data_IF_289352601382
#
_entry.id   IF_289352601382
#
_cell.length_a   1.000
_cell.length_b   1.000
_cell.length_c   1.000
_cell.angle_alpha   90.00
_cell.angle_beta   90.00
_cell.angle_gamma   90.00
#
_symmetry.space_group_name_H-M   'P 1'
#
loop_
_entity.id
_entity.type
_entity.pdbx_description
1 polymer ?
#
# COMPACT_ATOMS: atom_id res chain seq x y z
N UNK A 1 27.50 6.96 -16.12
CA UNK A 1 26.68 5.84 -15.35
C UNK A 1 26.26 6.47 -14.61
N UNK A 2 24.64 6.71 -14.30
CA UNK A 2 24.56 6.55 -12.99
C UNK A 2 24.15 5.28 -12.19
N UNK A 3 24.12 5.48 -10.67
CA UNK A 3 24.30 4.05 -10.44
C UNK A 3 22.94 3.37 -10.67
N UNK A 4 22.89 2.10 -10.52
CA UNK A 4 21.16 1.02 -10.55
C UNK A 4 21.13 1.43 -9.47
N UNK A 5 19.78 1.92 -8.71
CA UNK A 5 18.63 2.21 -7.51
C UNK A 5 19.18 0.85 -6.65
N UNK A 6 19.68 0.99 -5.86
CA UNK A 6 19.13 -0.36 -4.81
C UNK A 6 18.03 -0.19 -4.51
N UNK A 7 17.22 -1.33 -5.26
CA UNK A 7 15.62 -2.28 -4.40
C UNK A 7 15.77 -1.90 -2.74
N UNK A 8 14.27 -1.17 -2.45
CA UNK A 8 14.35 -1.55 -1.25
C UNK A 8 13.96 -3.47 -0.87
N UNK A 9 14.05 -4.24 -1.56
CA UNK A 9 13.82 -5.43 -1.21
C UNK A 9 15.18 -6.42 -1.43
N UNK A 10 16.58 -5.89 -1.61
CA UNK A 10 17.81 -6.32 -1.43
C UNK A 10 17.95 -7.28 -0.40
N UNK A 11 17.15 -8.71 -0.50
CA UNK A 11 18.07 -9.52 -0.05
C UNK A 11 17.75 -10.41 -1.08
N UNK A 12 18.75 -10.83 -0.78
CA UNK A 12 19.80 -12.20 -2.12
C UNK A 12 19.51 -13.51 -1.24
N UNK A 13 17.98 -13.95 -1.70
CA UNK A 13 17.52 -15.36 -1.20
C UNK A 13 16.50 -15.71 -0.54
N UNK A 14 15.27 -14.65 -0.91
CA UNK A 14 14.11 -14.69 -0.18
C UNK A 14 13.41 -14.01 -1.29
N UNK A 15 12.17 -15.18 -1.83
CA UNK A 15 10.74 -14.91 -3.01
C UNK A 15 10.86 -13.68 -2.45
N UNK A 16 10.58 -12.64 -3.74
CA UNK A 16 10.17 -11.48 -3.96
C UNK A 16 8.59 -11.29 -3.20
N UNK A 17 8.15 -11.08 -1.94
CA UNK A 17 6.92 -10.97 -2.15
C UNK A 17 6.09 -10.07 -2.23
N UNK A 18 4.79 -10.57 -2.35
CA UNK A 18 3.55 -9.44 -2.84
C UNK A 18 3.67 -7.74 -2.59
N UNK A 19 4.05 -7.69 -1.50
CA UNK A 19 4.56 -6.29 -0.73
C UNK A 19 5.53 -6.04 -1.09
N UNK A 20 6.98 -6.56 -1.38
CA UNK A 20 7.57 -6.05 -1.97
C UNK A 20 7.34 -5.56 -3.77
N UNK A 21 6.79 -6.47 -4.11
CA UNK A 21 6.48 -5.84 -5.72
C UNK A 21 5.45 -4.54 -5.80
N UNK A 22 4.48 -4.46 -5.01
CA UNK A 22 3.73 -3.32 -4.17
C UNK A 22 4.71 -2.12 -3.94
N UNK A 23 5.72 -2.37 -2.98
CA UNK A 23 6.50 -0.92 -2.49
C UNK A 23 7.50 -0.64 -3.39
N UNK A 24 8.26 -1.82 -4.25
CA UNK A 24 8.84 -1.43 -5.43
C UNK A 24 8.03 -0.79 -6.26
N UNK A 25 6.88 -0.82 -6.91
CA UNK A 25 6.19 -0.15 -7.86
C UNK A 25 5.74 1.13 -7.16
N UNK A 26 5.65 1.33 -6.13
CA UNK A 26 5.26 2.21 -5.23
C UNK A 26 6.39 3.53 -5.42
N UNK A 27 7.42 2.68 -5.06
CA UNK A 27 9.05 3.90 -5.10
C UNK A 27 9.28 4.66 -7.25
N UNK A 28 8.45 3.73 -7.81
CA UNK A 28 9.05 4.19 -9.46
C UNK A 28 7.81 4.69 -9.64
N UNK A 29 6.76 4.95 -8.89
CA UNK A 29 4.98 5.59 -8.99
C UNK A 29 4.91 6.72 -8.35
N UNK A 30 6.17 7.13 -7.42
CA UNK A 30 5.97 7.87 -6.44
C UNK A 30 5.35 9.08 -7.14
N UNK A 31 4.75 9.59 -6.51
CA UNK A 31 3.67 10.74 -7.18
C UNK A 31 3.59 12.13 -5.77
N UNK A 32 3.87 11.82 -4.75
CA UNK A 32 4.08 12.90 -3.97
C UNK A 32 5.44 13.50 -3.71
N UNK A 33 5.47 15.19 -3.15
CA UNK A 33 6.75 15.71 -3.15
C UNK A 33 6.47 15.57 -1.43
N UNK A 34 7.96 15.21 -0.95
CA UNK A 34 8.11 15.21 1.04
C UNK A 34 9.16 16.66 1.11
N UNK A 35 9.23 16.98 1.89
CA UNK A 35 10.22 17.66 2.16
C UNK A 35 11.40 17.15 3.54
N UNK A 36 10.78 16.49 3.76
CA UNK A 36 11.00 16.04 5.49
C UNK A 36 10.11 14.62 6.04
N UNK A 37 10.79 13.75 6.79
CA UNK A 37 10.64 12.55 7.60
C UNK A 37 11.17 12.87 8.58
N UNK A 38 9.96 13.28 9.79
CA UNK A 38 10.52 12.37 11.50
C UNK A 38 10.09 11.37 11.87
N UNK A 39 10.88 10.63 12.73
CA UNK A 39 10.64 9.23 13.36
C UNK A 39 10.04 9.75 14.63
N UNK A 40 9.14 9.39 15.20
CA UNK A 40 9.11 9.81 16.59
C UNK A 40 8.83 8.39 17.16
N UNK A 41 8.75 8.17 18.90
CA UNK A 41 8.43 6.45 19.17
C UNK A 41 7.23 5.54 18.47
N UNK A 42 6.00 6.28 18.04
CA UNK A 42 4.91 5.64 17.90
C UNK A 42 4.30 6.49 16.26
N UNK A 43 5.02 6.95 16.38
CA UNK A 43 4.51 7.99 15.01
C UNK A 43 5.61 8.29 14.09
N UNK A 44 4.93 8.57 12.34
CA UNK A 44 5.83 9.03 11.42
C UNK A 44 5.55 10.09 10.95
N UNK A 45 6.32 11.15 10.91
CA UNK A 45 5.69 12.27 10.39
C UNK A 45 6.50 12.56 8.90
N UNK A 46 5.44 13.21 7.98
CA UNK A 46 5.51 13.22 6.69
C UNK A 46 5.19 14.73 6.59
N UNK A 47 6.33 15.46 5.76
CA UNK A 47 5.91 16.99 5.31
C UNK A 47 5.86 16.73 3.82
N UNK A 48 4.69 17.13 3.77
CA UNK A 48 4.09 17.58 2.41
C UNK A 48 4.53 18.74 1.63
N UNK A 49 4.94 18.90 0.40
CA UNK A 49 5.40 19.71 -0.51
C UNK A 49 4.57 19.88 -1.41
N UNK A 50 3.59 20.94 -1.88
CA UNK A 50 2.73 21.33 -3.47
C UNK A 50 3.15 20.41 -4.28
N UNK A 51 3.07 19.91 -5.12
CA UNK A 51 3.00 19.22 -6.46
C UNK A 51 3.63 20.31 -6.96
N UNK A 52 4.33 20.03 -8.58
CA UNK A 52 4.69 20.96 -9.59
C UNK A 52 3.62 20.55 -10.45
N UNK A 53 3.12 21.57 -11.09
CA UNK A 53 1.71 21.75 -12.08
C UNK A 53 2.57 20.34 -13.19
N UNK A 54 3.97 20.38 -13.46
CA UNK A 54 3.95 20.34 -14.75
C UNK A 54 4.53 18.75 -14.95
N UNK A 55 4.56 17.69 -13.50
CA UNK A 55 4.81 16.63 -13.28
C UNK A 55 3.97 15.53 -12.61
N UNK A 56 3.22 14.77 -13.18
CA UNK A 56 2.48 13.48 -12.58
C UNK A 56 3.70 13.08 -11.14
N UNK A 57 4.73 12.25 -11.67
CA UNK A 57 5.39 11.60 -10.59
C UNK A 57 6.83 12.26 -10.55
N UNK A 58 7.80 11.84 -9.72
CA UNK A 58 9.05 12.10 -9.13
C UNK A 58 9.82 10.99 -8.79
N UNK A 59 11.38 11.45 -8.49
CA UNK A 59 11.79 10.53 -7.75
C UNK A 59 11.44 9.88 -6.76
N UNK A 60 11.59 9.05 -6.01
CA UNK A 60 11.82 8.82 -4.51
C UNK A 60 12.78 9.64 -3.86
N UNK A 61 12.43 10.79 -3.01
CA UNK A 61 13.80 11.41 -2.15
C UNK A 61 14.54 10.34 -1.00
N UNK A 62 15.01 9.18 -1.38
CA UNK A 62 15.63 8.32 -0.96
C UNK A 62 16.11 8.77 0.28
N UNK A 63 17.10 10.07 0.33
CA UNK A 63 17.94 10.67 1.01
C UNK A 63 17.32 11.12 2.56
N UNK A 64 15.69 10.97 2.12
CA UNK A 64 15.05 11.24 3.54
C UNK A 64 14.27 10.55 4.30
N UNK A 65 14.21 9.11 4.01
CA UNK A 65 14.41 7.60 4.74
C UNK A 65 15.44 7.00 4.60
N UNK A 66 16.38 7.21 5.50
CA UNK A 66 17.62 6.53 5.93
C UNK A 66 17.77 5.12 5.34
N UNK A 67 18.78 5.12 4.34
CA UNK A 67 18.43 3.71 3.55
C UNK A 67 18.15 2.58 4.16
N UNK A 68 18.69 2.32 5.31
CA UNK A 68 18.68 1.19 6.57
C UNK A 68 17.46 0.86 7.25
N UNK A 69 16.62 1.71 7.29
CA UNK A 69 14.73 1.71 7.75
C UNK A 69 14.29 1.08 6.94
N UNK A 70 14.03 0.33 6.70
CA UNK A 70 13.09 -0.15 5.38
C UNK A 70 11.88 -0.27 6.15
N UNK A 71 11.41 -0.13 7.64
CA UNK A 71 10.23 0.03 7.76
C UNK A 71 9.68 1.43 7.89
N UNK A 72 10.18 2.10 8.06
CA UNK A 72 9.67 4.02 7.60
C UNK A 72 9.70 4.15 6.70
N UNK A 73 10.70 3.37 5.34
CA UNK A 73 10.66 3.29 3.74
C UNK A 73 8.83 3.33 3.73
N UNK A 74 8.72 1.80 3.72
CA UNK A 74 7.61 1.21 3.62
C UNK A 74 6.19 2.01 4.27
N UNK A 75 6.74 2.52 5.55
CA UNK A 75 5.70 3.33 6.19
C UNK A 75 5.44 4.44 5.13
N UNK A 76 6.16 5.26 4.83
CA UNK A 76 6.47 6.48 3.66
C UNK A 76 5.46 6.18 2.54
N UNK A 77 5.87 4.83 1.70
CA UNK A 77 5.37 4.44 0.62
C UNK A 77 3.49 4.15 0.69
N UNK A 78 3.42 3.88 2.13
CA UNK A 78 1.87 3.62 2.63
C UNK A 78 1.11 4.80 2.91
N UNK A 79 1.93 5.84 3.12
CA UNK A 79 1.01 7.50 3.64
C UNK A 79 0.62 7.89 2.45
N UNK A 80 -0.62 8.35 2.37
CA UNK A 80 -1.66 8.74 1.38
C UNK A 80 -2.32 7.75 0.15
N UNK A 81 -2.01 6.80 0.72
CA UNK A 81 -2.53 5.80 -0.22
C UNK A 81 -3.79 5.30 -0.56
N UNK A 82 -4.74 5.44 -1.35
CA UNK A 82 -6.11 4.93 -1.07
C UNK A 82 -5.67 3.93 -0.67
N UNK A 83 -6.63 3.05 -0.10
CA UNK A 83 -6.51 1.73 0.70
C UNK A 83 -7.48 0.85 -0.27
N UNK A 84 -7.51 1.19 -1.38
CA UNK A 84 -8.06 0.28 -2.82
C UNK A 84 -6.94 0.06 -3.50
N UNK A 85 -5.71 1.19 -3.52
CA UNK A 85 -4.43 0.76 -4.91
C UNK A 85 -3.87 -0.25 -4.73
N UNK A 86 -3.22 -0.78 -3.86
CA UNK A 86 -2.43 -1.98 -3.62
C UNK A 86 -2.94 -3.03 -4.48
N UNK A 87 -4.50 -3.19 -4.11
CA UNK A 87 -5.18 -4.12 -4.89
C UNK A 87 -5.65 -4.07 -6.29
N UNK A 88 -6.00 -2.80 -6.28
CA UNK A 88 -6.32 -2.35 -8.09
C UNK A 88 -4.95 -2.39 -8.89
N UNK A 89 -4.12 -2.30 -8.37
CA UNK A 89 -2.15 -2.22 -9.21
C UNK A 89 -1.74 -3.81 -8.89
N UNK A 90 -1.89 -4.63 -8.15
CA UNK A 90 -1.38 -6.12 -7.87
C UNK A 90 -2.45 -7.04 -8.18
N UNK A 91 -3.97 -6.49 -8.96
CA UNK A 91 -5.22 -7.61 -8.99
C UNK A 91 -4.48 -8.81 -9.61
N UNK A 92 -4.05 -8.52 -10.84
CA UNK A 92 -3.39 -9.67 -11.35
C UNK A 92 -2.59 -10.76 -10.65
N UNK A 93 -1.36 -9.97 -10.86
CA UNK A 93 -0.54 -10.59 -9.63
C UNK A 93 -0.94 -12.02 -8.58
N UNK A 94 -1.79 -10.89 -7.80
CA UNK A 94 -2.54 -11.56 -6.50
C UNK A 94 -3.30 -12.68 -7.27
N UNK A 95 -4.37 -12.50 -8.28
CA UNK A 95 -5.13 -13.54 -9.14
C UNK A 95 -4.15 -14.71 -9.02
N UNK A 96 -3.44 -14.63 -10.34
CA UNK A 96 -2.38 -15.42 -10.68
C UNK A 96 -1.84 -16.56 -9.68
N UNK A 97 -1.18 -15.84 -8.72
CA UNK A 97 -0.79 -16.61 -6.87
C UNK A 97 -1.94 -17.15 -6.50
N UNK A 98 -2.68 -16.85 -6.52
CA UNK A 98 -4.30 -17.03 -6.00
C UNK A 98 -4.70 -18.60 -6.91
N UNK A 99 -4.56 -19.04 -7.77
CA UNK A 99 -5.23 -19.41 -8.94
C UNK A 99 -5.49 -21.01 -8.71
N UNK A 100 -4.52 -21.28 -8.12
CA UNK A 100 -4.19 -23.12 -7.88
C UNK A 100 -4.59 -23.19 -6.64
N UNK A 101 -4.55 -22.23 -5.53
CA UNK A 101 -5.46 -22.16 -3.95
C UNK A 101 -6.87 -22.17 -3.99
N UNK A 102 -7.33 -23.40 -3.56
CA UNK A 102 -8.79 -23.17 -3.54
C UNK A 102 -9.53 -22.36 -2.15
N UNK A 103 -9.23 -20.80 -2.41
CA UNK A 103 -9.52 -19.80 -1.71
C UNK A 103 -10.88 -19.09 -1.81
N UNK A 104 -11.13 -18.51 -0.96
CA UNK A 104 -12.57 -17.44 -1.23
C UNK A 104 -11.48 -16.14 -1.22
N UNK A 105 -11.34 -14.85 -1.99
CA UNK A 105 -10.84 -13.45 -1.79
C UNK A 105 -12.37 -12.93 -1.28
N UNK A 106 -11.52 -12.06 -0.14
CA UNK A 106 -12.50 -10.39 0.15
C UNK A 106 -11.89 -9.57 0.46
N UNK A 107 -11.98 -8.13 -0.16
CA UNK A 107 -11.82 -6.86 0.28
C UNK A 107 -12.58 -6.59 1.37
N UNK A 108 -11.73 -6.68 2.91
CA UNK A 108 -12.27 -5.75 3.88
C UNK A 108 -11.77 -4.83 4.08
N UNK A 109 -13.00 -4.13 4.89
CA UNK A 109 -13.09 -2.97 5.21
C UNK A 109 -12.87 -3.11 7.33
N UNK A 110 -11.78 -2.36 7.77
CA UNK A 110 -11.68 -2.45 9.09
C UNK A 110 -11.80 -1.40 9.76
N UNK A 111 -12.10 -1.24 11.39
CA UNK A 111 -11.75 -0.56 12.08
C UNK A 111 -11.01 -0.94 13.18
N UNK A 112 -9.80 -0.03 13.23
CA UNK A 112 -8.41 -0.68 14.13
C UNK A 112 -9.11 -0.22 15.74
N UNK A 113 -8.60 -0.97 16.39
CA UNK A 113 -8.80 -1.08 17.97
C UNK A 113 -7.49 0.52 18.19
N UNK A 114 -6.09 -0.10 18.17
CA UNK A 114 -4.89 0.66 18.29
C UNK A 114 -3.83 0.10 17.04
N UNK A 115 -3.24 1.72 16.26
CA UNK A 115 -1.83 1.28 16.07
C UNK A 115 -0.89 1.18 16.66
N UNK A 116 0.07 0.20 16.39
CA UNK A 116 1.40 0.56 17.30
C UNK A 116 2.58 2.14 16.37
N UNK A 117 2.28 2.00 15.75
CA UNK A 117 2.75 3.59 14.66
C UNK A 117 1.15 4.36 13.93
N UNK A 118 1.39 5.50 14.08
CA UNK A 118 0.39 6.71 13.64
C UNK A 118 1.87 7.03 12.28
N UNK A 119 0.96 7.99 11.18
CA UNK A 119 1.61 8.27 10.23
C UNK A 119 0.78 9.36 9.80
N UNK A 120 1.41 10.63 9.77
CA UNK A 120 0.47 11.82 9.93
C UNK A 120 1.12 12.95 9.35
N UNK A 121 0.67 13.04 7.70
CA UNK A 121 1.12 14.33 6.68
C UNK A 121 0.72 16.09 7.99
N UNK A 122 2.20 16.08 7.23
CA UNK A 122 1.88 17.54 7.60
C UNK A 122 2.20 18.23 6.27
N UNK A 123 0.88 19.37 6.10
CA UNK A 123 1.10 19.95 4.79
C UNK A 123 1.59 21.35 5.37
N UNK A 124 1.97 22.17 3.92
CA UNK A 124 2.81 23.02 4.64
C UNK A 124 1.78 24.73 4.75
N UNK A 125 0.61 24.57 4.81
CA UNK A 125 -0.67 25.27 5.62
C UNK A 125 -0.66 24.71 6.69
N UNK A 126 0.19 23.80 7.63
CA UNK A 126 0.44 23.32 8.83
C UNK A 126 -0.72 22.40 9.03
N UNK A 127 -1.51 22.12 8.22
CA UNK A 127 -3.37 21.32 8.50
C UNK A 127 -2.05 19.67 8.67
N UNK A 128 -2.90 18.99 9.42
CA UNK A 128 -2.46 17.22 9.64
C UNK A 128 -3.38 16.99 9.78
N UNK A 129 -2.86 15.59 9.01
CA UNK A 129 -3.81 14.37 8.62
C UNK A 129 -3.22 13.05 9.22
N UNK A 130 -3.88 12.69 10.04
CA UNK A 130 -3.50 10.85 10.34
C UNK A 130 -4.27 10.17 10.01
N UNK A 131 -3.52 8.80 10.01
CA UNK A 131 -4.13 7.70 9.57
C UNK A 131 -5.12 7.02 10.78
N UNK A 132 -4.26 7.42 12.02
CA UNK A 132 -5.49 7.18 13.35
C UNK A 132 -6.30 8.35 14.17
N UNK A 133 -7.43 8.24 14.28
CA UNK A 133 -7.84 7.19 14.83
C UNK A 133 -8.91 6.94 13.93
N UNK A 134 -9.22 8.10 13.08
CA UNK A 134 -10.75 7.72 12.44
C UNK A 134 -10.97 7.10 10.85
N UNK A 135 -9.50 6.25 11.08
CA UNK A 135 -9.50 5.85 9.61
C UNK A 135 -9.68 4.06 9.90
N UNK A 136 -10.79 3.71 8.73
CA UNK A 136 -10.62 2.25 8.17
C UNK A 136 -8.79 1.66 7.98
N UNK A 137 -9.13 0.93 7.93
CA UNK A 137 -7.97 -0.29 7.09
C UNK A 137 -8.35 -1.33 5.98
N UNK A 138 -7.95 -1.78 5.30
CA UNK A 138 -8.38 -2.54 4.15
C UNK A 138 -7.53 -3.89 3.66
N UNK A 139 -6.97 -4.34 4.47
CA UNK A 139 -6.67 -6.10 4.06
C UNK A 139 -7.67 -6.58 3.18
N UNK A 140 -7.04 -7.41 2.24
CA UNK A 140 -7.33 -8.72 1.33
C UNK A 140 -7.96 -9.86 2.69
N UNK A 141 -8.93 -10.40 2.43
CA UNK A 141 -9.22 -11.52 3.31
C UNK A 141 -9.32 -12.71 2.34
N UNK A 142 -8.41 -13.81 3.05
CA UNK A 142 -8.45 -15.18 2.07
C UNK A 142 -8.73 -16.36 3.00
N UNK A 143 -9.56 -16.78 2.59
CA UNK A 143 -10.79 -18.09 3.33
C UNK A 143 -10.74 -19.03 2.23
N UNK A 144 -9.77 -19.94 3.08
CA UNK A 144 -9.84 -21.55 2.33
C UNK A 144 -10.71 -22.32 2.12
N UNK A 145 -11.44 -22.32 1.14
CA UNK A 145 -13.17 -23.20 1.09
C UNK A 145 -13.00 -24.76 1.84
N UNK A 146 -12.11 -25.45 2.26
CA UNK A 146 -12.18 -27.03 2.54
C UNK A 146 -11.96 -26.47 4.20
N UNK A 147 -11.56 -26.02 4.69
CA UNK A 147 -11.03 -25.84 6.22
C UNK A 147 -11.76 -24.48 6.92
N UNK A 148 -12.02 -24.08 6.26
CA UNK A 148 -12.70 -22.12 7.21
C UNK A 148 -11.57 -21.22 7.40
N UNK A 149 -10.18 -22.24 7.32
CA UNK A 149 -9.54 -21.42 7.67
C UNK A 149 -8.95 -20.33 6.77
N UNK A 150 -8.95 -18.73 7.67
CA UNK A 150 -8.83 -17.42 7.07
C UNK A 150 -7.33 -16.86 7.49
N UNK A 151 -6.66 -15.88 6.26
CA UNK A 151 -5.92 -15.30 6.79
C UNK A 151 -6.01 -14.04 6.48
N UNK A 152 -5.64 -12.99 6.98
CA UNK A 152 -5.54 -11.25 5.93
C UNK A 152 -4.13 -11.21 5.52
N UNK A 153 -4.43 -10.70 4.51
CA UNK A 153 -2.98 -10.07 3.23
C UNK A 153 -3.17 -8.91 3.73
N UNK A 154 -2.01 -8.10 3.86
CA UNK A 154 -1.89 -6.52 3.97
C UNK A 154 -0.46 -6.09 3.47
N UNK A 155 -1.08 -5.04 2.56
CA UNK A 155 0.05 -4.32 1.70
C UNK A 155 0.83 -3.20 2.32
N UNK A 156 -0.46 -2.31 2.84
CA UNK A 156 -0.53 -1.31 3.53
C UNK A 156 0.19 -1.44 5.20
N UNK A 157 -0.11 -2.51 5.82
CA UNK A 157 -0.40 -1.95 7.36
C UNK A 157 0.67 -1.66 7.83
N UNK A 158 2.28 -1.11 7.16
CA UNK A 158 3.53 -0.80 7.50
C UNK A 158 2.92 0.32 8.35
N UNK A 159 1.94 1.15 7.31
CA UNK A 159 1.27 2.61 7.82
C UNK A 159 0.81 2.34 9.48
N UNK A 160 0.91 1.14 9.76
CA UNK A 160 -0.37 1.40 11.25
C UNK A 160 0.55 0.50 11.96
N UNK A 161 1.94 0.27 11.80
CA UNK A 161 3.28 -0.54 12.26
C UNK A 161 2.95 -2.01 12.09
N UNK A 162 1.75 -3.21 11.39
CA UNK A 162 2.33 -3.83 11.38
C UNK A 162 3.08 -4.68 10.23
N UNK A 163 4.24 -5.10 10.87
CA UNK A 163 5.34 -5.98 10.26
C UNK A 163 4.84 -7.09 9.31
N UNK A 164 4.07 -7.69 9.66
CA UNK A 164 3.65 -8.74 8.92
C UNK A 164 3.06 -9.04 7.55
N UNK A 165 2.92 -9.00 6.31
CA UNK A 165 2.18 -9.13 5.19
C UNK A 165 1.02 -10.08 5.78
N UNK A 166 0.84 -11.41 5.87
CA UNK A 166 -0.06 -12.40 6.00
C UNK A 166 0.02 -12.64 7.90
N UNK A 167 -1.27 -12.41 8.21
CA UNK A 167 -1.49 -12.92 9.76
C UNK A 167 -2.83 -14.05 9.66
N UNK A 168 -2.86 -14.88 10.79
CA UNK A 168 -3.87 -15.31 10.66
C UNK A 168 -5.16 -14.90 10.92
N UNK A 169 -6.24 -14.78 10.44
CA UNK A 169 -7.34 -14.11 10.92
C UNK A 169 -8.04 -13.75 12.15
N UNK A 170 -8.17 -14.91 12.77
CA UNK A 170 -8.73 -14.57 14.45
C UNK A 170 -7.02 -14.18 15.13
N UNK A 171 -6.31 -14.14 15.09
CA UNK A 171 -5.05 -13.22 15.49
C UNK A 171 -5.18 -11.89 15.27
N UNK A 172 -5.40 -11.63 14.04
CA UNK A 172 -5.92 -9.89 13.38
C UNK A 172 -6.81 -9.97 14.29
N UNK A 173 -7.97 -10.18 14.12
CA UNK A 173 -8.80 -9.61 14.29
C UNK A 173 -9.22 -9.59 16.36
N UNK A 174 -8.40 -10.35 16.89
CA UNK A 174 -8.36 -9.74 18.42
C UNK A 174 -7.58 -8.86 18.73
N UNK A 175 -6.59 -8.72 17.76
CA UNK A 175 -5.03 -7.71 18.22
C UNK A 175 -5.70 -6.28 17.64
N UNK A 176 -6.27 -6.29 16.70
CA UNK A 176 -6.08 -5.09 15.70
C UNK A 176 -7.86 -5.02 15.07
N UNK A 177 -8.63 -5.51 15.54
CA UNK A 177 -9.72 -5.51 14.58
C UNK A 177 -10.63 -4.97 15.30
N UNK A 178 -11.20 -3.24 15.80
CA UNK A 178 -12.13 -3.40 16.61
C UNK A 178 -13.80 -3.70 16.12
N UNK A 179 -13.89 -3.14 14.81
CA UNK A 179 -14.84 -3.99 13.62
C UNK A 179 -14.77 -4.07 12.51
N UNK A 180 -15.02 -4.98 11.75
CA UNK A 180 -15.15 -5.39 10.81
C UNK A 180 -16.45 -4.33 10.24
N UNK A 181 -16.22 -3.69 8.98
CA UNK A 181 -17.54 -2.61 8.49
C UNK A 181 -17.83 -3.07 7.30
N UNK A 182 -17.49 -4.31 6.38
CA UNK A 182 -18.18 -4.62 5.67
C UNK A 182 -16.86 -5.35 4.97
N UNK A 183 -17.26 -6.96 3.78
CA UNK A 183 -16.51 -8.08 3.51
C UNK A 183 -17.14 -7.59 1.91
N UNK A 184 -16.54 -7.32 0.78
CA UNK A 184 -16.76 -7.00 -0.58
C UNK A 184 -16.04 -8.35 -1.54
N UNK A 185 -16.34 -8.24 -2.57
CA UNK A 185 -15.60 -9.67 -3.27
C UNK A 185 -14.37 -8.58 -3.96
N UNK A 186 -14.08 -9.95 -4.06
CA UNK A 186 -12.52 -8.82 -4.48
C UNK A 186 -12.77 -8.74 -6.12
N UNK A 187 -11.97 -7.43 -6.80
CA UNK A 187 -12.29 -6.72 -7.63
C UNK A 187 -13.05 -5.48 -7.69
N UNK A 188 -13.26 -5.02 -6.22
CA UNK A 188 -14.07 -3.97 -5.77
C UNK A 188 -13.32 -2.57 -6.04
N UNK A 189 -12.26 -2.58 -5.22
CA UNK A 189 -11.31 -1.77 -5.49
C UNK A 189 -10.60 -1.05 -6.56
N UNK A 190 -10.88 -2.56 -7.55
CA UNK A 190 -9.69 -2.30 -8.75
C UNK A 190 -10.74 -1.61 -9.29
N UNK A 191 -12.01 -2.29 -9.49
CA UNK A 191 -13.21 -1.51 -10.43
C UNK A 191 -13.27 0.17 -9.95
N UNK A 192 -12.90 0.31 -8.62
CA UNK A 192 -13.43 1.97 -8.16
C UNK A 192 -12.12 2.53 -8.44
N UNK A 193 -11.06 2.34 -8.61
CA UNK A 193 -9.74 2.66 -8.86
C UNK A 193 -9.76 3.00 -10.78
N UNK A 194 -9.99 2.31 -11.41
CA UNK A 194 -10.43 2.41 -12.70
C UNK A 194 -11.29 3.83 -12.70
N UNK A 195 -12.67 3.47 -12.23
CA UNK A 195 -13.70 4.81 -12.30
C UNK A 195 -12.81 5.90 -11.72
N UNK A 196 -12.05 5.93 -10.86
CA UNK A 196 -11.28 6.95 -10.44
C UNK A 196 -10.45 8.07 -11.06
N UNK A 197 -9.69 6.84 -12.26
CA UNK A 197 -8.98 7.30 -13.39
C UNK A 197 -9.45 7.84 -14.68
N UNK A 198 -10.60 8.04 -14.84
CA UNK A 198 -11.51 8.48 -15.83
C UNK A 198 -11.28 10.18 -15.49
N UNK A 199 -11.24 10.44 -13.91
CA UNK A 199 -11.35 11.91 -13.78
C UNK A 199 -10.01 12.72 -14.59
N UNK A 200 -10.58 13.65 -14.98
CA UNK A 200 -9.66 14.78 -15.76
C UNK A 200 -8.77 15.71 -14.92
N UNK A 201 -8.90 15.95 -13.66
CA UNK A 201 -8.09 16.30 -12.63
C UNK A 201 -6.96 15.20 -12.45
N UNK A 202 -5.72 16.37 -11.39
CA UNK A 202 -4.36 15.41 -11.04
C UNK A 202 -4.49 14.53 -10.65
N UNK A 203 -5.37 13.96 -10.17
CA UNK A 203 -5.59 12.66 -9.23
C UNK A 203 -6.11 11.70 -10.50
N UNK A 204 -6.91 11.90 -11.43
CA UNK A 204 -7.13 10.65 -12.26
C UNK A 204 -6.14 10.45 -13.40
N UNK A 205 -5.47 11.38 -13.60
CA UNK A 205 -4.17 11.56 -14.25
C UNK A 205 -2.88 10.51 -13.63
N UNK A 206 -3.02 10.72 -12.82
CA UNK A 206 -2.10 9.42 -11.67
C UNK A 206 -2.83 8.43 -11.86
N UNK A 207 -3.99 8.35 -11.46
CA UNK A 207 -4.39 6.80 -11.71
C UNK A 207 -4.75 5.89 -13.16
N UNK A 208 -4.66 6.65 -13.49
CA UNK A 208 -4.65 6.34 -15.35
C UNK A 208 -3.30 5.76 -15.85
N UNK A 209 -2.43 6.98 -15.21
CA UNK A 209 -0.64 6.12 -15.72
C UNK A 209 -0.50 5.52 -14.92
N UNK A 210 -0.38 5.09 -13.64
CA UNK A 210 -0.20 3.94 -12.96
C UNK A 210 -1.01 2.69 -13.09
N UNK A 211 -2.17 2.74 -13.29
CA UNK A 211 -2.38 1.25 -14.22
C UNK A 211 -2.08 1.37 -15.29
N UNK A 212 -1.74 2.01 -16.18
CA UNK A 212 -0.60 1.55 -17.68
C UNK A 212 0.24 1.19 -17.12
N UNK A 213 1.25 1.39 -15.75
CA UNK A 213 2.26 0.73 -15.94
C UNK A 213 2.35 -0.37 -15.29
N UNK A 214 1.47 -0.46 -13.93
CA UNK A 214 0.58 -1.78 -13.75
C UNK A 214 0.50 -2.69 -14.78
N UNK A 215 -0.27 -2.40 -16.33
CA UNK A 215 -0.94 -3.33 -17.34
C UNK A 215 0.40 -4.08 -18.26
N UNK A 216 1.47 -3.06 -17.92
CA UNK A 216 3.05 -3.31 -18.61
C UNK A 216 3.58 -4.38 -18.03
N UNK A 217 3.34 -4.24 -16.77
CA UNK A 217 4.24 -5.32 -15.44
C UNK A 217 3.46 -6.45 -15.47
N UNK A 218 2.36 -6.50 -15.82
CA UNK A 218 1.64 -7.48 -15.81
C UNK A 218 1.49 -8.13 -17.28
N UNK A 219 1.79 -7.77 -18.13
CA UNK A 219 1.93 -8.36 -19.52
C UNK A 219 3.26 -9.00 -19.61
N UNK A 220 4.41 -8.71 -18.74
CA UNK A 220 5.58 -9.22 -18.53
C UNK A 220 5.41 -10.42 -17.82
N UNK A 221 4.51 -10.57 -16.73
CA UNK A 221 4.35 -11.81 -15.91
C UNK A 221 3.93 -13.04 -16.97
N UNK A 222 3.01 -12.74 -17.76
CA UNK A 222 1.95 -13.44 -18.64
C UNK A 222 3.13 -14.10 -20.21
N UNK A 223 4.41 -13.54 -20.19
CA UNK A 223 5.12 -14.18 -21.27
C UNK A 223 5.82 -15.08 -20.90
#
# INVERSE_FOLDING_TARGET
>A
MAPEPQSACSTRGKAATNKCAYLNFREYMWDTLIEKVEVKEDELLVYDSPPSACKLFYEFPSHLVSEYDPVVKAGVFCTLTCQEEPFAFMHLLITQLLQCLTVKVGEVEVDMIKSSRKVTIIFQNGEKYSNWPKRSHMPLLLTFIRTGKAWYMDFTGTQYGLKHTLWIATDFDKRYVSKIKHVDLAGKNKACIEIFSLKTNRLGLILCKSLEATDRMNAAITT
#
